data_IF_852738941461
#
_entry.id   IF_852738941461
#
_cell.length_a   1.000
_cell.length_b   1.000
_cell.length_c   1.000
_cell.angle_alpha   90.00
_cell.angle_beta   90.00
_cell.angle_gamma   90.00
#
_symmetry.space_group_name_H-M   'P 1'
#
loop_
_entity.id
_entity.type
_entity.pdbx_description
1 polymer ?
#
# COMPACT_ATOMS: atom_id res chain seq x y z
N UNK A 1 -18.03 11.11 57.83
CA UNK A 1 -19.27 9.78 57.21
C UNK A 1 -19.25 10.56 55.70
N UNK A 2 -18.84 11.40 55.18
CA UNK A 2 -18.74 12.02 53.62
C UNK A 2 -17.47 11.12 52.77
N UNK A 3 -16.18 10.76 53.39
CA UNK A 3 -15.43 10.11 52.92
C UNK A 3 -15.64 8.25 52.68
N UNK A 4 -16.47 7.74 53.60
CA UNK A 4 -16.63 6.38 53.61
C UNK A 4 -17.69 6.31 52.69
N UNK A 5 -18.67 7.24 51.90
CA UNK A 5 -19.21 7.01 50.86
C UNK A 5 -18.88 7.06 49.33
N UNK A 6 -17.74 8.12 49.51
CA UNK A 6 -17.14 8.29 47.74
C UNK A 6 -16.36 6.63 47.60
N UNK A 7 -15.56 6.07 48.73
CA UNK A 7 -15.00 5.03 48.65
C UNK A 7 -16.21 3.49 48.10
N UNK A 8 -16.79 3.87 48.62
CA UNK A 8 -18.34 2.57 47.93
C UNK A 8 -18.96 3.29 46.76
N UNK A 9 -18.76 4.18 46.44
CA UNK A 9 -19.02 4.92 45.24
C UNK A 9 -18.05 4.08 43.98
N UNK A 10 -17.40 4.51 44.39
CA UNK A 10 -15.25 4.70 43.71
C UNK A 10 -15.38 2.68 43.40
N UNK A 11 -15.79 1.94 44.25
CA UNK A 11 -15.83 0.49 44.07
C UNK A 11 -17.02 0.04 43.28
N UNK A 12 -17.84 0.53 43.42
CA UNK A 12 -19.34 0.05 42.67
C UNK A 12 -19.35 0.50 40.75
N UNK A 13 -18.54 1.29 40.30
CA UNK A 13 -18.01 2.15 39.64
C UNK A 13 -17.28 1.22 38.89
N UNK A 14 -15.82 0.83 39.52
CA UNK A 14 -14.86 0.02 39.03
C UNK A 14 -15.42 -1.94 39.09
N UNK A 15 -16.59 -2.07 40.05
CA UNK A 15 -16.95 -3.37 39.80
C UNK A 15 -18.04 -3.27 38.38
N UNK A 16 -18.56 -2.54 37.86
CA UNK A 16 -19.20 -1.69 36.77
C UNK A 16 -18.41 -2.00 35.41
N UNK A 17 -17.12 -1.77 35.52
CA UNK A 17 -16.48 -1.53 34.42
C UNK A 17 -15.90 -3.00 34.63
N UNK A 18 -15.46 -3.90 35.62
CA UNK A 18 -14.77 -4.64 35.24
C UNK A 18 -16.15 -5.64 34.96
N UNK A 19 -17.45 -5.08 34.91
CA UNK A 19 -18.45 -6.13 34.33
C UNK A 19 -18.40 -6.19 32.92
N UNK A 20 -18.23 -4.85 32.81
CA UNK A 20 -18.00 -4.37 31.13
C UNK A 20 -16.94 -4.80 30.47
N UNK A 21 -16.28 -5.53 30.75
CA UNK A 21 -15.05 -5.58 30.15
C UNK A 21 -15.18 -7.22 30.18
N UNK A 22 -15.48 -8.15 31.54
CA UNK A 22 -16.13 -9.45 31.51
C UNK A 22 -16.85 -9.32 30.43
N UNK A 23 -18.14 -8.70 29.69
CA UNK A 23 -18.83 -9.69 29.06
C UNK A 23 -18.71 -8.42 27.41
N UNK A 24 -17.78 -7.90 27.05
CA UNK A 24 -16.61 -7.42 25.84
C UNK A 24 -15.65 -9.11 26.22
N UNK A 25 -14.73 -9.31 26.66
CA UNK A 25 -14.39 -10.72 26.46
C UNK A 25 -14.86 -11.81 26.37
N UNK A 26 -16.11 -11.54 27.11
CA UNK A 26 -16.99 -13.00 26.56
C UNK A 26 -17.46 -12.88 25.15
N UNK A 27 -18.01 -11.86 24.46
CA UNK A 27 -18.69 -11.77 23.29
C UNK A 27 -17.04 -11.57 22.48
N UNK A 28 -15.89 -11.34 22.49
CA UNK A 28 -15.17 -12.26 21.92
C UNK A 28 -14.97 -13.18 21.82
N UNK A 29 -15.15 -14.06 22.68
CA UNK A 29 -14.67 -15.83 22.86
C UNK A 29 -15.96 -16.22 22.23
N UNK A 30 -17.13 -15.71 22.30
CA UNK A 30 -18.23 -16.30 21.53
C UNK A 30 -17.80 -15.78 19.74
N UNK A 31 -17.48 -14.52 19.29
CA UNK A 31 -17.00 -14.74 18.12
C UNK A 31 -16.12 -15.58 17.81
N UNK A 32 -14.73 -15.64 18.87
CA UNK A 32 -14.33 -16.79 18.24
C UNK A 32 -14.60 -18.59 18.45
N UNK A 33 -15.47 -18.89 18.88
CA UNK A 33 -16.23 -19.83 18.74
C UNK A 33 -17.46 -20.06 17.77
N UNK A 34 -17.63 -18.74 17.51
CA UNK A 34 -18.39 -18.76 16.17
C UNK A 34 -17.71 -18.40 14.78
N UNK A 35 -16.58 -18.01 14.70
CA UNK A 35 -15.57 -18.41 13.23
C UNK A 35 -14.91 -19.75 13.89
N UNK A 36 -14.84 -20.51 14.78
CA UNK A 36 -14.77 -21.94 14.99
C UNK A 36 -16.18 -23.20 14.11
N UNK A 37 -17.26 -22.90 14.69
CA UNK A 37 -18.71 -23.11 14.55
C UNK A 37 -18.73 -22.56 12.91
N UNK A 38 -18.13 -21.84 12.16
CA UNK A 38 -18.37 -21.49 10.93
C UNK A 38 -17.44 -22.45 10.07
N UNK A 39 -16.31 -23.48 10.10
CA UNK A 39 -15.59 -24.12 10.02
C UNK A 39 -16.34 -25.58 9.87
N UNK A 40 -17.39 -25.53 10.14
CA UNK A 40 -18.46 -27.27 10.18
C UNK A 40 -19.41 -27.19 9.20
N UNK A 41 -19.49 -26.23 8.63
CA UNK A 41 -20.71 -26.26 7.44
C UNK A 41 -20.27 -26.57 5.85
N UNK A 42 -19.32 -28.15 5.79
CA UNK A 42 -19.67 -28.52 4.30
C UNK A 42 -20.76 -28.97 3.87
N UNK A 43 -20.79 -27.65 2.54
CA UNK A 43 -21.28 -28.27 1.47
C UNK A 43 -21.52 -28.04 0.65
N UNK A 44 -20.71 -28.13 -0.32
CA UNK A 44 -20.44 -27.49 -1.71
C UNK A 44 -19.37 -28.88 -2.29
N UNK A 45 -19.38 -30.07 -2.81
CA UNK A 45 -18.19 -31.02 -3.46
C UNK A 45 -19.01 -32.46 -3.15
N UNK A 46 -19.70 -32.74 -3.13
CA UNK A 46 -20.65 -34.31 -3.25
C UNK A 46 -20.65 -34.44 -4.43
N UNK A 47 -19.60 -34.66 -5.62
CA UNK A 47 -19.69 -35.13 -6.51
C UNK A 47 -18.50 -35.23 -7.38
N UNK A 48 -17.51 -36.09 -6.13
CA UNK A 48 -16.41 -36.73 -7.31
C UNK A 48 -15.21 -37.93 -6.58
N UNK A 49 -15.61 -38.53 -5.75
CA UNK A 49 -15.18 -39.84 -4.67
C UNK A 49 -16.22 -40.78 -4.70
N UNK A 50 -16.50 -41.07 -5.64
CA UNK A 50 -17.06 -42.94 -5.70
C UNK A 50 -15.81 -43.46 -7.21
N UNK A 51 -14.92 -43.82 -6.53
CA UNK A 51 -14.54 -45.15 -7.11
C UNK A 51 -13.20 -45.48 -6.29
N UNK A 52 -12.64 -46.75 -6.38
CA UNK A 52 -11.92 -47.34 -6.09
C UNK A 52 -10.96 -47.66 -4.26
N UNK A 53 -12.24 -48.48 -4.03
CA UNK A 53 -11.47 -49.63 -2.56
C UNK A 53 -10.11 -49.72 -3.46
N UNK A 54 -8.79 -49.90 -2.68
CA UNK A 54 -7.89 -50.96 -2.62
C UNK A 54 -6.90 -51.28 -1.60
N UNK A 55 -7.07 -51.94 -0.09
CA UNK A 55 -5.97 -52.68 -0.07
C UNK A 55 -4.62 -51.79 0.56
N UNK A 56 -3.85 -52.21 1.56
CA UNK A 56 -2.72 -51.38 2.64
C UNK A 56 -2.78 -52.62 2.28
N UNK A 57 -0.87 -52.55 1.95
CA UNK A 57 0.17 -53.42 2.76
C UNK A 57 1.39 -52.50 3.14
N UNK A 58 2.06 -53.01 4.02
CA UNK A 58 2.88 -52.53 4.81
C UNK A 58 4.12 -52.19 3.72
N UNK A 59 4.75 -50.63 3.43
CA UNK A 59 5.63 -50.56 2.74
C UNK A 59 7.35 -50.68 3.78
N UNK A 60 8.08 -51.40 3.07
CA UNK A 60 9.38 -51.99 3.63
C UNK A 60 10.02 -50.44 4.24
N UNK A 61 10.92 -50.02 5.69
CA UNK A 61 12.29 -49.31 5.43
C UNK A 61 12.85 -49.26 4.40
N UNK A 62 12.84 -48.01 3.80
CA UNK A 62 14.13 -47.63 2.47
C UNK A 62 14.85 -46.24 3.54
N UNK A 63 16.23 -47.19 3.21
CA UNK A 63 17.72 -46.81 4.17
C UNK A 63 17.74 -45.39 3.30
N UNK A 64 17.81 -44.21 3.81
CA UNK A 64 18.71 -43.09 3.15
C UNK A 64 19.88 -42.88 3.02
N UNK A 65 19.94 -42.82 1.76
CA UNK A 65 21.72 -42.90 1.12
C UNK A 65 22.37 -41.57 1.29
N UNK A 66 23.14 -40.94 2.13
CA UNK A 66 22.94 -39.30 2.57
C UNK A 66 24.39 -39.41 0.91
N UNK A 67 24.23 -39.03 0.29
CA UNK A 67 25.11 -38.52 -0.77
C UNK A 67 25.86 -37.13 -0.34
N UNK A 68 26.80 -37.66 0.21
CA UNK A 68 27.25 -35.92 0.95
C UNK A 68 27.90 -34.87 -0.17
N UNK A 69 27.08 -33.71 -0.45
CA UNK A 69 27.34 -32.54 -1.51
C UNK A 69 28.21 -31.94 -0.58
N UNK A 70 29.49 -31.87 -0.68
CA UNK A 70 30.79 -31.11 0.13
C UNK A 70 30.52 -29.59 -1.09
N UNK A 71 30.02 -29.13 -0.22
CA UNK A 71 29.71 -27.36 -0.43
C UNK A 71 31.65 -27.16 -0.03
N UNK A 72 32.46 -26.68 -1.05
CA UNK A 72 33.27 -25.45 -0.84
C UNK A 72 33.53 -24.55 -0.09
N UNK A 73 33.50 -24.04 1.25
CA UNK A 73 33.54 -23.19 1.70
C UNK A 73 34.68 -22.39 1.22
N UNK A 74 34.53 -21.39 0.17
CA UNK A 74 35.70 -20.31 -0.59
C UNK A 74 34.78 -18.71 -0.23
N UNK A 75 34.81 -18.57 0.98
CA UNK A 75 33.98 -17.30 1.10
C UNK A 75 32.50 -17.51 1.92
N UNK A 76 32.65 -16.81 2.93
CA UNK A 76 30.77 -16.90 3.68
C UNK A 76 30.22 -16.73 2.72
N UNK A 77 29.55 -17.64 2.21
CA UNK A 77 28.25 -17.14 1.34
C UNK A 77 26.79 -17.72 1.91
N UNK A 78 26.74 -16.16 2.60
CA UNK A 78 25.80 -15.83 3.47
C UNK A 78 24.39 -16.28 2.47
N UNK A 79 23.66 -17.58 3.11
CA UNK A 79 22.42 -17.30 2.28
C UNK A 79 21.48 -16.52 2.70
N UNK A 80 20.72 -15.94 1.77
CA UNK A 80 19.74 -14.46 2.16
C UNK A 80 18.67 -15.08 2.68
N UNK A 81 18.39 -14.07 3.57
CA UNK A 81 17.28 -13.99 4.83
C UNK A 81 16.20 -14.05 4.07
N UNK A 82 14.40 -14.68 5.06
CA UNK A 82 13.74 -14.17 4.50
C UNK A 82 12.79 -12.95 4.59
N UNK A 83 13.55 -11.53 5.06
CA UNK A 83 13.35 -10.38 4.97
C UNK A 83 14.23 -10.15 3.42
N UNK A 84 15.42 -10.36 3.24
CA UNK A 84 15.82 -10.07 2.20
C UNK A 84 15.15 -11.00 0.85
N UNK A 85 15.14 -11.74 0.58
CA UNK A 85 13.89 -12.71 -0.03
C UNK A 85 13.13 -11.59 -0.51
N UNK A 86 11.84 -11.62 0.50
CA UNK A 86 10.62 -10.73 0.43
C UNK A 86 11.29 -9.37 -0.36
N UNK A 87 12.02 -8.80 0.06
CA UNK A 87 12.24 -7.11 -0.13
C UNK A 87 12.67 -7.54 -1.59
N UNK A 88 14.06 -7.98 -2.12
CA UNK A 88 14.03 -8.40 -3.40
C UNK A 88 13.25 -8.48 -4.62
N UNK A 89 12.15 -9.38 -3.81
CA UNK A 89 11.55 -9.78 -5.11
C UNK A 89 10.32 -9.15 -5.24
N UNK A 90 9.77 -7.60 -4.17
CA UNK A 90 8.57 -6.83 -4.34
C UNK A 90 9.29 -5.57 -4.95
N UNK A 91 10.59 -5.69 -5.00
CA UNK A 91 11.19 -4.87 -5.91
C UNK A 91 11.70 -4.70 -7.41
N UNK A 92 11.66 -6.24 -7.68
CA UNK A 92 11.63 -6.53 -8.83
C UNK A 92 10.18 -6.55 -9.21
N UNK A 93 9.26 -7.38 -9.00
CA UNK A 93 7.95 -6.48 -9.24
C UNK A 93 7.56 -4.97 -9.39
N UNK A 94 7.61 -4.82 -8.40
CA UNK A 94 7.40 -3.09 -8.60
C UNK A 94 8.74 -2.36 -9.87
N UNK A 95 9.84 -2.35 -9.45
CA UNK A 95 10.40 -2.35 -11.00
C UNK A 95 10.25 -2.62 -12.18
N UNK A 96 10.08 -3.58 -12.27
CA UNK A 96 9.38 -4.44 -13.70
C UNK A 96 8.07 -3.86 -13.96
N UNK A 97 7.35 -3.30 -13.34
CA UNK A 97 5.72 -2.38 -13.80
C UNK A 97 6.47 -1.09 -13.83
N UNK A 98 7.41 -0.03 -13.32
CA UNK A 98 7.83 1.18 -13.32
C UNK A 98 8.22 1.17 -14.60
N UNK A 99 8.99 0.28 -15.16
CA UNK A 99 9.90 0.15 -16.48
C UNK A 99 8.59 0.70 -17.75
N UNK A 100 7.61 -0.60 -17.28
CA UNK A 100 6.50 -0.49 -18.60
C UNK A 100 5.84 0.81 -18.35
N UNK A 101 5.39 1.45 -17.40
CA UNK A 101 4.90 3.12 -17.17
C UNK A 101 5.57 3.92 -17.63
N UNK A 102 7.13 3.81 -17.61
CA UNK A 102 8.34 5.05 -17.72
C UNK A 102 8.54 5.12 -19.00
N UNK A 103 8.20 3.67 -19.75
CA UNK A 103 9.18 3.56 -21.67
C UNK A 103 7.66 4.15 -22.21
N UNK A 104 6.29 4.09 -21.79
CA UNK A 104 5.00 4.59 -22.35
C UNK A 104 4.86 6.25 -22.16
N UNK A 105 5.11 6.80 -20.92
CA UNK A 105 5.56 8.23 -20.88
C UNK A 105 6.53 8.71 -21.50
N UNK A 106 7.61 8.29 -21.41
CA UNK A 106 9.24 8.68 -22.32
C UNK A 106 8.39 8.65 -23.89
N UNK A 107 7.71 8.08 -24.15
CA UNK A 107 7.62 8.05 -25.89
C UNK A 107 6.11 8.98 -26.09
N UNK A 108 5.43 9.30 -24.91
CA UNK A 108 4.01 9.85 -25.16
C UNK A 108 4.05 11.68 -24.49
N UNK A 109 5.18 11.88 -23.68
CA UNK A 109 5.58 13.18 -23.11
C UNK A 109 6.10 14.51 -23.95
N UNK A 110 6.01 15.19 -24.06
CA UNK A 110 5.96 16.87 -25.24
C UNK A 110 7.03 17.36 -24.34
N UNK A 111 6.79 17.80 -23.28
CA UNK A 111 7.81 18.20 -22.35
C UNK A 111 9.13 17.94 -22.17
N UNK A 112 9.96 18.35 -22.71
CA UNK A 112 11.15 18.30 -22.14
C UNK A 112 12.05 18.08 -21.09
N UNK A 113 11.09 19.26 -19.89
CA UNK A 113 11.77 18.84 -18.19
C UNK A 113 11.21 17.71 -17.86
N UNK A 114 9.83 17.39 -18.31
CA UNK A 114 9.03 16.17 -17.69
C UNK A 114 9.80 15.03 -18.10
N UNK A 115 9.54 14.94 -19.56
CA UNK A 115 10.60 13.84 -20.03
C UNK A 115 12.10 13.37 -19.77
N UNK A 116 12.67 14.79 -19.09
CA UNK A 116 14.11 14.09 -18.78
C UNK A 116 14.02 13.58 -17.30
N UNK A 117 12.79 13.91 -16.16
CA UNK A 117 12.58 13.00 -15.37
C UNK A 117 11.93 11.62 -15.52
N UNK A 118 11.19 11.29 -16.36
CA UNK A 118 10.56 10.08 -16.71
C UNK A 118 11.83 8.96 -17.59
N UNK A 119 12.93 9.87 -18.05
CA UNK A 119 14.07 9.06 -18.90
C UNK A 119 14.96 8.57 -17.75
N UNK A 120 15.27 9.88 -16.40
CA UNK A 120 16.12 9.28 -15.13
C UNK A 120 15.49 7.86 -14.29
N UNK A 121 13.95 7.97 -14.27
CA UNK A 121 13.41 7.04 -13.49
C UNK A 121 12.91 5.64 -14.47
N UNK A 122 13.03 5.57 -15.71
CA UNK A 122 13.23 5.23 -16.97
C UNK A 122 14.28 3.67 -16.79
N UNK A 123 15.71 4.60 -16.61
CA UNK A 123 17.02 4.18 -16.99
C UNK A 123 17.54 3.47 -15.16
N UNK A 124 16.84 4.41 -14.26
CA UNK A 124 17.03 3.29 -12.93
C UNK A 124 16.38 2.38 -12.76
N UNK A 125 14.95 2.47 -12.99
CA UNK A 125 13.86 1.36 -13.59
C UNK A 125 15.00 0.10 -13.96
N UNK A 126 15.39 0.18 -15.05
CA UNK A 126 15.98 -0.95 -15.73
C UNK A 126 17.25 -1.29 -15.20
N UNK A 127 17.71 -0.38 -14.33
CA UNK A 127 19.19 -1.21 -13.88
C UNK A 127 19.07 -1.92 -12.74
N UNK A 128 17.82 -1.51 -11.85
CA UNK A 128 17.28 -2.19 -10.60
C UNK A 128 16.93 -3.59 -11.21
N UNK A 129 16.49 -3.85 -12.38
CA UNK A 129 16.03 -5.12 -12.57
C UNK A 129 17.61 -6.07 -12.94
N UNK A 130 18.60 -5.35 -13.46
CA UNK A 130 19.32 -6.15 -13.53
C UNK A 130 20.20 -6.11 -12.79
N UNK A 131 20.08 -5.56 -11.59
CA UNK A 131 21.13 -6.04 -10.55
C UNK A 131 20.41 -6.80 -9.24
N UNK A 132 19.02 -6.99 -9.61
CA UNK A 132 17.76 -8.01 -8.58
C UNK A 132 18.02 -9.11 -9.04
N UNK A 133 18.08 -9.34 -10.97
CA UNK A 133 18.29 -10.58 -11.65
C UNK A 133 19.98 -10.65 -10.93
N UNK A 134 20.94 -10.09 -10.99
CA UNK A 134 22.22 -10.65 -10.86
C UNK A 134 22.05 -11.15 -9.46
N UNK A 135 21.77 -10.57 -8.28
CA UNK A 135 21.14 -11.55 -6.92
C UNK A 135 20.76 -12.26 -6.76
N UNK A 136 19.59 -12.85 -7.48
CA UNK A 136 18.58 -13.98 -7.69
C UNK A 136 19.27 -14.65 -8.36
N UNK A 137 19.94 -15.06 -9.24
CA UNK A 137 21.24 -16.21 -9.91
C UNK A 137 22.09 -16.42 -9.41
N UNK A 138 22.76 -15.43 -8.02
CA UNK A 138 23.90 -15.80 -7.19
C UNK A 138 23.18 -16.84 -6.79
N UNK A 139 22.16 -16.67 -5.98
CA UNK A 139 21.53 -17.50 -5.07
C UNK A 139 20.84 -18.59 -5.84
N UNK A 140 20.95 -19.03 -6.92
CA UNK A 140 20.34 -19.99 -7.67
C UNK A 140 18.69 -20.31 -7.51
N UNK A 141 18.21 -18.78 -7.57
CA UNK A 141 17.04 -18.65 -7.16
C UNK A 141 16.22 -17.99 -8.29
N UNK A 142 14.97 -18.65 -8.35
CA UNK A 142 14.07 -17.91 -9.33
C UNK A 142 13.39 -16.53 -9.37
N UNK A 143 13.89 -15.43 -10.10
CA UNK A 143 13.42 -14.21 -10.18
C UNK A 143 11.82 -14.53 -10.94
N UNK A 144 10.81 -12.86 -10.20
CA UNK A 144 9.22 -13.05 -10.84
C UNK A 144 9.12 -12.98 -12.23
N UNK A 145 8.55 -13.28 -12.77
CA UNK A 145 8.20 -12.75 -14.41
C UNK A 145 8.35 -11.65 -14.63
N UNK A 146 7.28 -10.78 -13.47
CA UNK A 146 7.12 -9.49 -13.75
C UNK A 146 6.44 -9.11 -14.87
N UNK A 147 6.59 -7.60 -15.10
CA UNK A 147 5.77 -7.28 -16.22
C UNK A 147 6.60 -6.93 -17.28
N UNK A 148 6.09 -7.82 -18.51
CA UNK A 148 6.63 -7.14 -19.72
C UNK A 148 6.23 -6.39 -21.13
N UNK A 149 6.79 -6.30 -21.99
CA UNK A 149 6.56 -5.78 -23.30
C UNK A 149 5.23 -5.69 -24.02
N UNK A 150 4.78 -6.93 -23.43
CA UNK A 150 3.09 -7.34 -23.60
C UNK A 150 2.11 -6.49 -22.56
N UNK A 151 3.06 -5.80 -21.41
CA UNK A 151 2.15 -5.12 -20.65
C UNK A 151 1.73 -3.77 -21.26
N UNK A 152 1.89 -3.20 -22.09
CA UNK A 152 2.63 -1.86 -22.79
C UNK A 152 2.38 -2.12 -24.37
N UNK A 153 1.72 -0.76 -24.36
CA UNK A 153 1.48 -0.46 -26.18
C UNK A 153 2.01 1.18 -25.93
N UNK A 154 3.72 1.29 -26.78
CA UNK A 154 3.91 2.07 -26.86
C UNK A 154 3.44 3.40 -28.44
N UNK A 155 2.90 2.13 -29.08
CA UNK A 155 2.07 2.90 -30.06
C UNK A 155 0.54 3.40 -29.74
N UNK A 156 0.34 3.39 -28.82
CA UNK A 156 -0.98 3.89 -28.07
C UNK A 156 -0.78 5.63 -28.16
N UNK A 157 -2.08 5.99 -27.79
CA UNK A 157 -2.55 7.46 -27.78
C UNK A 157 -2.04 7.99 -26.37
N UNK A 158 -1.61 9.34 -26.60
CA UNK A 158 -0.99 9.59 -25.18
C UNK A 158 -2.51 9.99 -24.81
N UNK A 159 -2.36 9.58 -23.66
CA UNK A 159 -3.59 9.91 -22.88
C UNK A 159 -3.69 10.72 -21.25
N UNK A 160 -2.37 10.86 -20.89
CA UNK A 160 -1.89 11.98 -19.95
C UNK A 160 -1.25 12.59 -19.82
N UNK A 161 -1.68 13.72 -19.72
CA UNK A 161 -1.00 15.47 -19.75
C UNK A 161 0.52 15.11 -19.25
N UNK A 162 1.32 15.99 -19.65
CA UNK A 162 2.73 15.88 -19.05
C UNK A 162 2.34 16.77 -17.59
N UNK A 163 1.96 17.55 -17.03
CA UNK A 163 1.51 17.78 -15.74
C UNK A 163 0.97 16.53 -14.89
N UNK A 164 -0.21 15.50 -15.72
CA UNK A 164 -0.57 14.38 -14.75
C UNK A 164 0.80 13.60 -15.40
N UNK A 165 1.56 12.79 -16.36
CA UNK A 165 2.46 12.11 -16.17
C UNK A 165 3.71 12.76 -15.32
N UNK A 166 4.00 14.04 -14.27
CA UNK A 166 4.42 14.82 -13.44
C UNK A 166 4.17 14.26 -12.25
N UNK A 167 2.98 14.21 -11.85
CA UNK A 167 2.61 13.84 -10.37
C UNK A 167 2.48 12.38 -10.67
N UNK A 168 2.08 11.43 -11.91
CA UNK A 168 2.68 10.23 -11.33
C UNK A 168 3.93 9.36 -10.91
N UNK A 169 4.85 10.08 -11.37
CA UNK A 169 6.18 10.56 -11.33
C UNK A 169 6.33 10.60 -9.65
N UNK A 170 5.77 11.32 -9.58
CA UNK A 170 6.03 12.40 -7.80
C UNK A 170 5.58 10.75 -7.01
N UNK A 171 4.64 10.38 -7.37
CA UNK A 171 3.57 9.16 -6.63
C UNK A 171 4.95 8.14 -6.35
N UNK A 172 4.91 7.53 -7.50
CA UNK A 172 6.17 6.42 -7.52
C UNK A 172 7.50 7.05 -6.67
N UNK A 173 7.98 7.68 -7.00
CA UNK A 173 9.03 8.08 -6.27
C UNK A 173 8.58 8.79 -4.55
N UNK A 174 7.20 8.86 -4.09
CA UNK A 174 7.37 9.18 -2.57
C UNK A 174 7.09 7.17 -2.47
N UNK A 175 6.44 6.52 -2.68
CA UNK A 175 6.29 5.23 -2.27
C UNK A 175 7.71 5.00 -2.30
N UNK A 176 8.72 4.96 -3.52
CA UNK A 176 9.94 4.16 -3.49
C UNK A 176 10.43 5.34 -2.09
N UNK A 177 10.59 6.32 -1.56
CA UNK A 177 11.03 7.27 -0.10
C UNK A 177 10.61 6.48 0.98
N UNK A 178 9.07 5.66 0.61
CA UNK A 178 8.98 5.11 1.93
C UNK A 178 9.05 3.94 2.46
N UNK A 179 9.36 2.66 0.98
CA UNK A 179 9.82 1.12 1.19
C UNK A 179 11.16 1.12 1.28
N UNK A 180 11.79 2.02 0.21
CA UNK A 180 13.56 1.64 0.30
C UNK A 180 14.68 1.97 1.67
N UNK A 181 14.34 2.46 2.79
CA UNK A 181 14.22 2.68 4.00
C UNK A 181 13.88 2.01 4.96
N UNK A 182 12.86 1.39 4.04
CA UNK A 182 12.47 0.36 5.34
C UNK A 182 12.92 -1.21 4.87
N UNK A 183 13.57 -1.09 3.76
CA UNK A 183 13.67 -2.55 3.52
C UNK A 183 15.57 -2.58 3.71
N UNK A 184 16.15 -1.14 3.78
CA UNK A 184 17.45 -1.48 4.09
C UNK A 184 18.23 -2.14 5.61
N UNK A 185 17.51 -1.69 6.83
CA UNK A 185 17.46 -2.63 7.52
C UNK A 185 17.57 -4.17 7.77
N UNK A 186 16.70 -3.76 7.29
CA UNK A 186 16.52 -5.65 7.15
C UNK A 186 17.42 -6.34 6.46
N UNK A 187 18.14 -5.66 5.31
CA UNK A 187 19.59 -6.79 4.64
C UNK A 187 20.58 -6.32 5.05
N UNK A 188 21.16 -7.83 6.14
CA UNK A 188 22.32 -7.66 6.28
C UNK A 188 22.99 -7.87 5.09
N UNK A 189 22.95 -8.45 4.22
CA UNK A 189 24.28 -8.84 3.19
C UNK A 189 24.38 -7.83 2.32
N UNK A 190 25.76 -7.86 2.05
CA UNK A 190 26.31 -6.21 1.22
C UNK A 190 25.92 -6.17 -0.10
N UNK A 191 25.75 -7.07 -0.63
CA UNK A 191 25.24 -6.70 -2.46
C UNK A 191 23.56 -5.99 -2.07
N UNK A 192 23.01 -6.86 -1.11
CA UNK A 192 21.29 -6.77 -1.35
C UNK A 192 21.66 -5.45 -0.41
N UNK A 193 22.12 -5.09 0.66
CA UNK A 193 22.22 -3.61 1.49
C UNK A 193 22.66 -2.16 0.27
N UNK A 194 23.54 -2.65 -0.26
CA UNK A 194 24.23 -2.27 -1.52
C UNK A 194 23.21 -1.08 -2.52
N UNK A 195 22.13 -2.20 -2.88
CA UNK A 195 21.14 -2.07 -3.52
C UNK A 195 20.29 -1.07 -3.09
N UNK A 196 19.69 -1.50 -1.93
CA UNK A 196 19.05 -0.64 -1.70
C UNK A 196 19.55 0.63 -0.63
N UNK A 197 20.74 0.72 -0.67
CA UNK A 197 21.86 2.10 -0.41
C UNK A 197 21.18 2.76 -1.63
N UNK A 198 21.75 2.80 -2.89
CA UNK A 198 22.03 3.17 -4.45
C UNK A 198 20.65 3.31 -4.74
N UNK A 199 19.34 2.76 -4.24
CA UNK A 199 18.23 3.02 -4.67
C UNK A 199 17.62 4.66 -3.81
N UNK A 200 17.99 3.94 -2.32
CA UNK A 200 17.67 5.49 -1.52
C UNK A 200 18.28 6.90 -1.83
N UNK A 201 19.83 6.84 -2.21
CA UNK A 201 20.39 8.06 -2.68
C UNK A 201 19.74 8.22 -4.46
N UNK A 202 19.31 7.79 -5.28
CA UNK A 202 18.54 8.49 -6.16
C UNK A 202 17.31 8.73 -5.90
N UNK A 203 16.49 8.17 -5.22
CA UNK A 203 15.44 8.07 -4.86
C UNK A 203 14.88 9.49 -4.45
N UNK A 204 16.00 9.91 -3.33
CA UNK A 204 15.92 11.04 -3.02
C UNK A 204 16.70 12.36 -4.33
N UNK A 205 17.43 12.29 -4.99
CA UNK A 205 17.75 13.15 -6.05
C UNK A 205 16.82 13.20 -6.69
N UNK A 206 16.35 12.44 -6.98
CA UNK A 206 15.16 12.23 -8.29
C UNK A 206 13.86 13.30 -7.74
N UNK A 207 13.74 12.84 -6.47
CA UNK A 207 12.60 13.92 -5.73
C UNK A 207 12.86 15.34 -5.47
N UNK A 208 13.98 15.68 -5.42
CA UNK A 208 14.01 17.16 -5.26
C UNK A 208 14.37 17.54 -6.59
N UNK A 209 14.63 17.43 -7.77
CA UNK A 209 14.12 17.51 -9.04
C UNK A 209 12.91 17.57 -9.22
N UNK A 210 12.33 16.80 -8.82
CA UNK A 210 10.49 16.60 -9.19
C UNK A 210 9.92 17.62 -8.65
N UNK A 211 10.02 18.24 -7.63
CA UNK A 211 9.70 19.48 -6.87
C UNK A 211 10.28 20.20 -6.59
N UNK A 212 11.11 21.17 -7.78
CA UNK A 212 11.59 22.28 -8.01
C UNK A 212 10.93 22.32 -8.99
N UNK A 213 10.51 20.98 -10.27
CA UNK A 213 9.83 21.06 -11.38
C UNK A 213 8.53 21.54 -11.24
N UNK A 214 7.72 21.31 -10.35
CA UNK A 214 7.08 21.29 -9.87
C UNK A 214 6.62 22.54 -9.09
N UNK A 215 7.04 22.85 -8.57
CA UNK A 215 7.10 24.41 -8.12
C UNK A 215 7.53 25.45 -8.85
N UNK A 216 8.59 25.52 -10.29
CA UNK A 216 8.55 26.36 -11.34
C UNK A 216 7.54 26.09 -12.33
N UNK A 217 6.72 25.27 -12.32
CA UNK A 217 5.94 25.32 -13.21
C UNK A 217 4.32 25.43 -12.71
N UNK A 218 4.65 25.96 -11.67
CA UNK A 218 3.41 26.19 -10.14
C UNK A 218 2.28 25.12 -9.99
N UNK A 219 2.35 24.46 -10.26
CA UNK A 219 1.77 22.84 -10.21
C UNK A 219 1.55 22.00 -8.40
N UNK A 220 2.73 22.57 -7.92
CA UNK A 220 3.07 21.82 -6.69
C UNK A 220 2.02 22.24 -5.65
N UNK A 221 0.83 20.96 -4.99
CA UNK A 221 -0.27 20.84 -4.33
C UNK A 221 0.30 21.61 -2.48
N UNK A 222 0.23 22.60 -3.03
CA UNK A 222 -0.35 23.17 -1.15
C UNK A 222 -1.24 22.93 -0.29
N UNK A 223 -0.23 22.66 1.18
CA UNK A 223 -1.29 22.11 1.87
C UNK A 223 -1.70 23.77 2.84
N UNK A 224 -2.88 23.57 3.23
CA UNK A 224 -3.78 25.29 4.05
C UNK A 224 -2.67 25.70 4.79
N UNK A 225 -2.48 26.95 4.63
CA UNK A 225 -1.61 27.78 5.28
C UNK A 225 -2.81 28.55 6.34
N UNK A 226 -2.22 28.22 7.92
CA UNK A 226 -3.39 28.72 8.96
C UNK A 226 -2.21 29.19 9.62
N UNK A 227 -2.89 30.45 10.50
CA UNK A 227 -1.79 30.89 11.43
C UNK A 227 -2.32 30.02 12.93
N UNK A 228 -0.77 29.49 13.29
CA UNK A 228 -0.63 28.94 14.46
C UNK A 228 -0.73 29.97 16.14
N UNK A 229 -0.59 29.32 16.79
CA UNK A 229 -0.67 29.94 18.24
C UNK A 229 1.14 29.73 18.23
N UNK A 230 1.59 30.39 19.04
CA UNK A 230 2.79 30.34 19.35
C UNK A 230 3.50 29.93 20.87
N UNK A 231 2.31 30.17 21.91
CA UNK A 231 2.49 29.47 23.12
C UNK A 231 2.60 28.42 23.23
N UNK A 232 3.92 28.08 24.34
CA UNK A 232 3.99 26.57 24.41
C UNK A 232 2.90 25.68 25.67
N UNK A 233 2.07 25.29 25.41
CA UNK A 233 0.70 24.97 26.73
C UNK A 233 0.53 23.39 26.74
N UNK A 234 0.42 23.07 28.48
CA UNK A 234 0.66 22.05 28.37
C UNK A 234 -0.77 21.10 28.36
N UNK A 235 -0.84 20.26 28.06
CA UNK A 235 -2.10 19.42 27.93
C UNK A 235 -2.77 19.00 29.48
N UNK A 236 -3.47 19.77 30.13
CA UNK A 236 -4.10 19.48 31.52
C UNK A 236 -5.13 18.43 31.69
N UNK A 237 -6.57 18.67 30.30
CA UNK A 237 -7.54 17.67 30.32
C UNK A 237 -7.46 16.97 29.42
N UNK A 238 -8.41 16.01 29.86
CA UNK A 238 -8.87 14.39 28.63
C UNK A 238 -9.42 15.17 27.67
N UNK A 239 -10.19 16.36 27.64
CA UNK A 239 -11.49 17.53 26.68
C UNK A 239 -10.25 17.39 25.66
N UNK A 240 -9.01 17.66 25.93
CA UNK A 240 -8.40 17.83 24.63
C UNK A 240 -8.50 16.57 23.62
N UNK A 241 -8.83 15.77 23.88
CA UNK A 241 -9.06 14.19 22.59
C UNK A 241 -10.43 14.45 22.10
N UNK A 242 -11.45 15.01 22.92
CA UNK A 242 -12.71 15.62 22.28
C UNK A 242 -12.95 15.90 20.97
N UNK A 243 -13.23 15.24 20.08
CA UNK A 243 -13.97 15.89 18.97
C UNK A 243 -15.40 14.99 18.46
N UNK A 244 -15.97 14.33 19.26
CA UNK A 244 -17.58 13.79 18.41
C UNK A 244 -18.33 14.27 19.73
N UNK A 245 -18.01 14.57 20.73
CA UNK A 245 -19.47 14.80 21.73
C UNK A 245 -19.18 16.52 21.95
N UNK A 246 -18.52 17.11 21.35
CA UNK A 246 -18.53 18.59 21.18
C UNK A 246 -17.31 19.04 22.18
N UNK A 247 -17.49 20.75 21.93
CA UNK A 247 -16.40 21.08 22.98
C UNK A 247 -15.09 20.88 22.61
N UNK A 248 -14.63 20.48 21.10
CA UNK A 248 -13.39 19.74 20.75
C UNK A 248 -12.56 21.28 20.81
N UNK A 249 -11.29 20.86 20.93
CA UNK A 249 -10.21 22.49 20.36
C UNK A 249 -10.11 21.97 19.09
N UNK A 250 -9.61 23.71 18.43
CA UNK A 250 -8.95 23.72 17.06
C UNK A 250 -7.83 22.65 16.38
N UNK A 251 -7.98 22.10 15.18
CA UNK A 251 -7.63 21.26 15.10
C UNK A 251 -6.06 21.57 14.96
N UNK A 252 -4.68 20.88 15.66
CA UNK A 252 -3.21 20.73 15.63
C UNK A 252 -2.92 20.50 13.66
N UNK A 253 -1.22 21.37 14.18
CA UNK A 253 -0.59 21.24 12.79
C UNK A 253 -0.47 20.04 12.10
N UNK A 254 -0.40 18.95 13.02
CA UNK A 254 -0.06 17.34 12.24
C UNK A 254 -1.30 17.02 11.62
N UNK A 255 -2.48 17.43 12.30
CA UNK A 255 -4.08 16.93 11.87
C UNK A 255 -3.88 17.29 10.60
N UNK A 256 -3.46 18.89 10.75
CA UNK A 256 -3.81 19.67 9.28
C UNK A 256 -3.51 19.04 8.41
N UNK A 257 -1.83 18.77 8.50
CA UNK A 257 -0.84 18.34 7.69
C UNK A 257 -1.32 17.04 7.06
N UNK A 258 -1.74 15.92 8.02
CA UNK A 258 -2.22 14.71 7.75
C UNK A 258 -3.49 14.95 6.96
N UNK A 259 -4.47 15.44 7.32
CA UNK A 259 -6.10 16.10 6.51
C UNK A 259 -5.63 16.21 5.07
N UNK A 260 -4.82 17.09 5.23
CA UNK A 260 -4.43 17.85 3.93
C UNK A 260 -3.72 16.91 2.81
N UNK A 261 -2.82 15.89 3.30
CA UNK A 261 -1.73 14.91 2.62
C UNK A 261 -3.08 13.75 2.07
N UNK A 262 -3.85 13.12 3.04
CA UNK A 262 -5.07 12.36 2.71
C UNK A 262 -5.28 12.95 1.64
N UNK A 263 -5.97 13.64 1.61
CA UNK A 263 -7.27 14.08 0.60
C UNK A 263 -6.24 14.84 -0.80
N UNK A 264 -5.00 15.24 -0.74
CA UNK A 264 -4.36 15.57 -1.99
C UNK A 264 -4.18 13.72 -2.59
N UNK A 265 -3.89 12.77 -1.98
CA UNK A 265 -4.16 11.56 -2.31
C UNK A 265 -4.90 10.76 -3.03
N UNK A 266 -6.24 11.03 -2.02
CA UNK A 266 -7.58 10.88 -2.30
C UNK A 266 -8.27 11.31 -4.05
N UNK A 267 -7.48 12.91 -4.25
CA UNK A 267 -7.57 13.36 -5.16
C UNK A 267 -7.02 12.79 -6.37
N UNK A 268 -5.64 12.63 -6.61
CA UNK A 268 -4.86 11.77 -7.19
C UNK A 268 -5.24 10.34 -7.51
N UNK A 269 -5.51 9.80 -6.66
CA UNK A 269 -6.05 8.34 -6.78
C UNK A 269 -7.19 8.72 -7.53
N UNK A 270 -8.26 9.19 -7.47
CA UNK A 270 -9.71 9.26 -8.32
C UNK A 270 -9.42 9.39 -9.44
N UNK A 271 -8.79 9.96 -9.71
CA UNK A 271 -8.34 10.46 -11.25
C UNK A 271 -7.13 9.37 -11.93
N UNK A 272 -6.83 8.82 -10.80
CA UNK A 272 -5.74 7.36 -11.67
C UNK A 272 -6.77 6.50 -11.57
N UNK A 273 -8.39 5.89 -11.14
CA UNK A 273 -9.19 5.10 -11.31
C UNK A 273 -10.20 5.76 -12.23
N UNK A 274 -10.56 7.12 -12.35
CA UNK A 274 -11.82 7.30 -13.75
C UNK A 274 -10.61 6.87 -14.64
N UNK A 275 -9.48 7.24 -15.03
CA UNK A 275 -8.74 7.06 -16.36
C UNK A 275 -8.39 6.14 -16.69
N UNK A 276 -7.97 4.88 -15.39
CA UNK A 276 -8.15 3.16 -15.73
C UNK A 276 -9.15 2.40 -16.43
N UNK A 277 -10.43 3.48 -15.43
CA UNK A 277 -12.09 2.55 -15.86
C UNK A 277 -11.92 3.12 -17.23
N UNK A 278 -11.47 4.28 -17.72
CA UNK A 278 -11.72 4.32 -19.02
C UNK A 278 -11.13 3.73 -19.97
N UNK A 279 -9.89 2.89 -19.76
CA UNK A 279 -8.61 2.12 -20.47
C UNK A 279 -8.92 0.67 -20.45
N UNK A 280 -9.92 -0.08 -19.22
CA UNK A 280 -9.87 -1.19 -18.73
C UNK A 280 -10.87 -2.45 -19.56
N UNK A 281 -10.46 -3.01 -20.80
CA UNK A 281 -11.52 -3.80 -21.37
C UNK A 281 -11.66 -4.76 -20.52
N UNK A 282 -10.86 -5.27 -19.05
CA UNK A 282 -11.75 -6.19 -18.52
C UNK A 282 -12.62 -5.81 -17.79
N UNK A 283 -13.91 -6.15 -17.93
CA UNK A 283 -14.88 -5.91 -17.49
C UNK A 283 -15.33 -5.68 -15.55
N UNK A 284 -14.85 -6.51 -15.54
CA UNK A 284 -14.62 -6.88 -13.53
C UNK A 284 -13.47 -5.72 -13.40
N UNK A 285 -12.65 -5.97 -14.03
CA UNK A 285 -11.50 -4.59 -13.61
C UNK A 285 -11.95 -3.24 -13.70
N UNK A 286 -12.43 -3.21 -14.65
CA UNK A 286 -13.44 -1.90 -14.72
C UNK A 286 -14.43 -1.15 -13.98
N UNK A 287 -15.27 -2.20 -13.27
CA UNK A 287 -15.93 -2.05 -13.01
C UNK A 287 -15.71 -1.80 -11.27
N UNK A 288 -14.24 -2.64 -10.43
CA UNK A 288 -13.09 -2.36 -9.54
C UNK A 288 -13.02 -0.62 -9.90
N UNK A 289 -12.25 -0.49 -10.63
CA UNK A 289 -11.94 0.90 -10.72
C UNK A 289 -13.03 1.86 -10.19
N UNK A 290 -14.08 1.94 -11.10
CA UNK A 290 -15.14 2.74 -10.62
C UNK A 290 -16.00 2.86 -9.25
N UNK A 291 -15.94 1.30 -9.02
CA UNK A 291 -16.18 1.47 -7.50
C UNK A 291 -15.27 1.95 -6.48
N UNK A 292 -13.60 2.17 -6.88
CA UNK A 292 -12.96 2.51 -6.48
C UNK A 292 -12.80 4.27 -6.25
N UNK A 293 -13.10 4.83 -7.43
CA UNK A 293 -13.68 6.20 -7.85
C UNK A 293 -14.69 6.41 -7.22
N UNK A 294 -15.90 5.74 -6.84
CA UNK A 294 -17.19 6.26 -5.60
C UNK A 294 -16.82 5.94 -4.26
N UNK A 295 -15.69 4.99 -3.86
CA UNK A 295 -15.43 5.21 -2.39
C UNK A 295 -14.52 6.14 -2.19
N UNK A 296 -13.60 6.64 -3.10
CA UNK A 296 -13.22 7.72 -2.90
C UNK A 296 -13.94 9.67 -2.92
N UNK A 297 -14.74 9.62 -3.07
CA UNK A 297 -15.86 10.52 -3.36
C UNK A 297 -16.18 10.73 -1.53
N UNK A 298 -16.20 9.90 -1.11
CA UNK A 298 -16.66 9.67 0.09
C UNK A 298 -15.64 10.03 1.20
N UNK A 299 -14.56 9.51 0.73
CA UNK A 299 -13.32 10.07 1.69
C UNK A 299 -13.04 11.52 1.57
N UNK A 300 -13.03 12.09 0.56
CA UNK A 300 -12.85 13.99 0.31
C UNK A 300 -14.08 14.08 0.81
N UNK A 301 -15.20 13.62 0.71
CA UNK A 301 -16.75 14.55 1.36
C UNK A 301 -16.48 14.41 3.34
N UNK A 302 -15.85 13.36 3.38
CA UNK A 302 -16.04 13.00 4.88
C UNK A 302 -14.60 14.00 5.57
N UNK A 303 -13.51 14.10 4.90
CA UNK A 303 -12.09 14.71 5.01
C UNK A 303 -12.47 16.51 4.68
N UNK A 304 -12.65 16.78 3.92
CA UNK A 304 -13.03 18.24 3.42
C UNK A 304 -13.92 18.74 4.81
N UNK A 305 -15.33 18.44 4.87
CA UNK A 305 -15.77 18.88 6.04
C UNK A 305 -15.28 19.07 7.33
N UNK A 306 -13.84 18.29 7.83
CA UNK A 306 -13.35 18.60 8.87
C UNK A 306 -12.55 20.10 8.54
N UNK A 307 -11.99 20.58 7.58
CA UNK A 307 -11.67 21.72 7.45
C UNK A 307 -12.88 22.99 7.11
N UNK A 308 -13.98 22.60 6.40
CA UNK A 308 -15.17 23.42 6.59
C UNK A 308 -15.52 23.95 7.65
N UNK A 309 -15.54 23.04 8.61
CA UNK A 309 -15.99 23.15 10.08
C UNK A 309 -14.70 24.04 11.29
N UNK A 310 -13.82 24.12 10.50
CA UNK A 310 -12.57 24.72 11.10
C UNK A 310 -12.44 25.93 10.49
N UNK A 311 -13.39 26.13 9.69
CA UNK A 311 -13.24 27.38 8.26
C UNK A 311 -11.65 27.77 7.83
N UNK A 312 -10.83 26.44 7.41
CA UNK A 312 -9.79 26.54 7.14
C UNK A 312 -9.73 26.25 5.14
N UNK A 313 -9.71 27.33 4.89
CA UNK A 313 -9.40 27.41 3.66
C UNK A 313 -8.43 25.94 2.87
N UNK A 314 -9.27 25.66 2.15
CA UNK A 314 -8.15 24.53 1.30
C UNK A 314 -8.95 24.56 -0.42
N UNK A 315 -7.58 25.18 -1.23
CA UNK A 315 -8.05 25.20 -2.75
C UNK A 315 -7.53 24.20 -3.31
N UNK A 316 -6.33 22.97 -3.07
CA UNK A 316 -5.77 22.60 -4.61
C UNK A 316 -6.03 21.67 -4.79
N UNK A 317 -6.76 21.73 -6.10
CA UNK A 317 -7.22 21.04 -7.29
C UNK A 317 -5.71 20.33 -8.00
N UNK A 318 -5.62 19.85 -8.13
CA UNK A 318 -4.30 19.21 -9.28
C UNK A 318 -4.79 19.12 -10.46
N UNK A 319 -3.96 18.99 -11.51
CA UNK A 319 -4.11 19.22 -12.69
C UNK A 319 -3.87 17.88 -13.05
N UNK A 320 -5.04 16.98 -13.43
CA UNK A 320 -4.88 15.82 -13.59
C UNK A 320 -5.91 15.34 -15.00
N UNK A 321 -5.27 16.57 -16.18
CA UNK A 321 -6.22 16.29 -17.35
C UNK A 321 -5.86 15.47 -18.18
N UNK A 322 -6.87 14.43 -18.97
CA UNK A 322 -6.54 13.17 -19.71
C UNK A 322 -7.12 13.89 -21.09
N UNK A 323 -6.52 12.40 -21.93
CA UNK A 323 -7.24 12.72 -23.13
C UNK A 323 -7.45 10.92 -23.48
N UNK A 324 -9.00 11.21 -24.65
CA UNK A 324 -9.48 9.91 -25.13
C UNK A 324 -8.49 9.30 -26.07
N UNK A 325 -8.39 7.97 -25.67
CA UNK A 325 -7.49 6.93 -26.65
C UNK A 325 -8.50 5.67 -27.01
N UNK A 326 -8.15 5.64 -28.39
CA UNK A 326 -8.56 4.51 -28.97
C UNK A 326 -8.58 2.93 -28.61
N UNK A 327 -7.00 3.01 -27.98
CA UNK A 327 -6.36 1.25 -27.56
C UNK A 327 -5.82 2.03 -25.91
N UNK A 328 -6.02 0.99 -24.99
CA UNK A 328 -5.47 1.32 -23.70
C UNK A 328 -3.63 1.11 -23.85
N UNK A 329 -3.11 2.14 -23.14
CA UNK A 329 -1.27 2.15 -23.35
C UNK A 329 -1.09 0.57 -22.08
N UNK A 330 -2.07 0.22 -21.33
CA UNK A 330 -1.40 -0.38 -20.60
C UNK A 330 -2.60 -1.67 -19.94
N UNK A 331 -1.82 -2.95 -20.31
CA UNK A 331 -2.60 -4.61 -20.00
C UNK A 331 -3.39 -3.82 -18.28
N UNK A 332 -4.32 -4.53 -18.28
CA UNK A 332 -5.76 -4.79 -16.98
C UNK A 332 -4.74 -5.19 -15.75
N UNK A 333 -3.87 -6.40 -16.22
CA UNK A 333 -3.04 -6.52 -15.24
C UNK A 333 -1.84 -5.81 -14.74
N UNK A 334 -1.31 -4.81 -15.50
CA UNK A 334 -0.88 -3.92 -15.11
C UNK A 334 -1.50 -2.37 -14.41
N UNK A 335 -2.57 -2.35 -14.83
CA UNK A 335 -3.23 -1.28 -14.24
C UNK A 335 -3.73 -1.51 -12.61
N UNK A 336 -4.40 -2.87 -12.53
CA UNK A 336 -4.90 -3.62 -11.71
C UNK A 336 -3.08 -3.84 -10.39
N UNK A 337 -2.12 -3.82 -10.45
CA UNK A 337 -1.16 -4.22 -10.01
C UNK A 337 -0.40 -2.47 -9.34
N UNK A 338 -0.17 -1.55 -10.15
CA UNK A 338 -0.28 -0.15 -9.97
C UNK A 338 -0.85 0.15 -8.78
N UNK A 339 -2.52 0.05 -9.09
CA UNK A 339 -3.18 0.41 -7.76
C UNK A 339 -3.04 -0.04 -6.87
N UNK A 340 -3.17 -1.77 -6.74
CA UNK A 340 -3.13 -2.38 -5.23
C UNK A 340 -1.88 -2.17 -4.98
N UNK A 341 -0.58 -1.38 -5.45
CA UNK A 341 0.86 -1.47 -5.15
C UNK A 341 1.24 -0.49 -5.03
N UNK A 342 0.88 1.00 -6.02
CA UNK A 342 1.35 2.25 -5.79
C UNK A 342 0.28 2.97 -5.18
N UNK A 343 -0.53 3.04 -5.64
CA UNK A 343 -1.74 4.04 -4.72
C UNK A 343 -2.22 3.29 -3.31
N UNK A 344 -2.42 1.61 -3.21
CA UNK A 344 -3.07 1.08 -2.32
C UNK A 344 -1.96 1.20 -1.42
N UNK A 345 -0.75 0.47 -1.29
CA UNK A 345 0.39 0.32 -0.23
C UNK A 345 0.72 1.62 0.23
N UNK A 346 1.21 2.65 -0.50
CA UNK A 346 1.36 3.80 0.12
C UNK A 346 -0.03 4.34 0.84
N UNK A 347 -0.74 4.91 0.19
CA UNK A 347 -2.02 5.34 0.76
C UNK A 347 -1.97 4.38 2.40
N UNK A 348 -1.75 3.10 2.55
CA UNK A 348 -2.10 2.18 3.87
C UNK A 348 -0.82 2.64 4.71
N UNK A 349 0.41 3.01 4.27
CA UNK A 349 1.12 3.89 5.49
C UNK A 349 0.74 5.21 5.69
N UNK A 350 0.40 5.85 4.39
CA UNK A 350 -0.38 7.69 4.93
C UNK A 350 -1.17 7.31 6.05
N UNK A 351 -2.40 6.78 6.07
CA UNK A 351 -2.86 6.50 6.84
C UNK A 351 -3.15 6.44 8.23
N UNK A 352 -2.09 5.07 8.34
CA UNK A 352 -1.72 4.67 9.25
C UNK A 352 -1.21 5.62 10.28
N UNK A 353 0.12 6.58 9.60
CA UNK A 353 0.71 7.29 10.42
C UNK A 353 0.20 8.90 10.73
N UNK A 354 -1.44 8.64 9.77
CA UNK A 354 -2.14 9.89 9.92
C UNK A 354 -3.16 9.15 11.17
N UNK A 355 -3.50 8.05 11.58
CA UNK A 355 -3.73 7.34 12.98
C UNK A 355 -3.48 7.49 13.99
N UNK A 356 -2.08 7.14 13.98
CA UNK A 356 -0.98 7.70 15.04
C UNK A 356 -0.41 8.79 15.87
N UNK A 357 -0.89 9.79 14.63
CA UNK A 357 -0.03 11.39 14.83
C UNK A 357 -1.50 12.17 15.45
N UNK A 358 -2.63 11.65 14.86
CA UNK A 358 -3.84 12.13 15.37
C UNK A 358 -4.48 12.04 16.57
N UNK A 359 -4.81 13.35 17.56
CA UNK A 359 -5.07 12.89 18.87
C UNK A 359 -6.95 13.38 19.16
N UNK A 360 -7.74 13.80 17.52
CA UNK A 360 -9.03 14.30 17.98
C UNK A 360 -9.69 13.34 17.48
N UNK A 361 -10.70 12.73 18.74
CA UNK A 361 -11.39 11.45 18.50
C UNK A 361 -12.11 11.18 17.34
N UNK A 362 -12.49 12.20 16.47
CA UNK A 362 -13.43 12.66 15.54
C UNK A 362 -12.54 12.24 14.25
N UNK A 363 -11.66 12.74 14.39
CA UNK A 363 -10.63 12.70 12.91
C UNK A 363 -10.02 10.69 13.36
N UNK A 364 -9.10 10.38 13.85
CA UNK A 364 -9.06 9.34 14.12
C UNK A 364 -9.94 7.98 13.72
N UNK A 365 -11.50 8.51 14.04
CA UNK A 365 -12.41 7.73 13.75
C UNK A 365 -12.63 7.60 12.22
N UNK A 366 -12.33 8.81 11.50
CA UNK A 366 -13.01 9.21 10.34
C UNK A 366 -11.44 8.15 9.60
N UNK A 367 -10.21 8.48 9.69
CA UNK A 367 -9.10 7.60 9.32
C UNK A 367 -9.24 6.11 9.80
N UNK A 368 -9.95 5.74 10.66
CA UNK A 368 -10.33 4.04 11.38
C UNK A 368 -11.39 3.49 10.33
N UNK A 369 -12.07 4.30 10.10
CA UNK A 369 -13.37 4.02 8.76
C UNK A 369 -12.84 3.99 7.34
N UNK A 370 -11.79 4.82 6.69
CA UNK A 370 -11.07 4.95 5.77
C UNK A 370 -10.14 3.63 5.52
N UNK A 371 -9.26 3.57 6.78
CA UNK A 371 -8.66 2.15 6.78
C UNK A 371 -9.22 0.88 6.46
N UNK A 372 -10.61 0.75 7.15
CA UNK A 372 -11.36 -0.41 7.03
C UNK A 372 -12.36 -0.65 5.67
N UNK A 373 -12.40 -0.05 4.96
CA UNK A 373 -13.16 0.77 3.54
C UNK A 373 -11.99 0.26 2.42
N UNK A 374 -10.64 0.81 2.52
CA UNK A 374 -9.58 0.59 1.94
C UNK A 374 -9.04 -0.95 2.18
N UNK A 375 -9.59 -1.86 3.20
CA UNK A 375 -8.87 -2.86 3.87
C UNK A 375 -9.78 -3.83 2.78
N UNK A 376 -11.33 -3.63 2.54
CA UNK A 376 -12.36 -4.05 1.81
C UNK A 376 -12.07 -3.90 0.03
N UNK A 377 -11.64 -2.64 -0.20
CA UNK A 377 -11.27 -2.25 -1.69
C UNK A 377 -10.13 -3.19 -2.28
N UNK A 378 -8.57 -3.33 -1.61
CA UNK A 378 -7.68 -3.92 -2.42
C UNK A 378 -7.79 -5.22 -2.01
N UNK A 379 -8.62 -5.43 -1.06
CA UNK A 379 -8.70 -7.19 -0.88
C UNK A 379 -9.62 -7.49 -1.79
N UNK A 380 -10.51 -7.11 -2.56
CA UNK A 380 -11.28 -7.05 -4.21
C UNK A 380 -10.06 -6.99 -5.20
N UNK A 381 -9.52 -6.62 -5.29
CA UNK A 381 -8.58 -6.03 -6.29
C UNK A 381 -7.18 -7.54 -6.07
N UNK A 382 -7.12 -7.93 -4.94
CA UNK A 382 -5.87 -9.45 -5.24
C UNK A 382 -7.27 -10.25 -5.48
N UNK A 383 -8.56 -10.35 -4.65
CA UNK A 383 -9.22 -11.66 -5.37
C UNK A 383 -9.07 -11.87 -6.85
N UNK A 384 -9.25 -10.60 -7.33
CA UNK A 384 -9.41 -10.80 -8.72
C UNK A 384 -7.96 -10.80 -9.75
N UNK A 385 -6.76 -10.30 -8.77
CA UNK A 385 -4.89 -11.14 -9.51
C UNK A 385 -5.15 -12.56 -9.70
N UNK A 386 -5.66 -13.05 -8.48
CA UNK A 386 -5.89 -14.54 -8.20
C UNK A 386 -7.04 -15.04 -9.01
N UNK A 387 -8.36 -14.79 -9.73
CA UNK A 387 -9.04 -15.33 -10.30
C UNK A 387 -8.29 -15.45 -12.33
N UNK A 388 -7.52 -14.49 -11.95
CA UNK A 388 -7.21 -14.00 -13.50
C UNK A 388 -5.41 -14.36 -13.55
N UNK A 389 -5.51 -15.25 -12.28
CA UNK A 389 -4.26 -15.93 -12.90
C UNK A 389 -3.04 -15.10 -12.80
N UNK A 390 -3.04 -13.33 -12.64
CA UNK A 390 -1.86 -12.14 -12.80
C UNK A 390 -1.15 -12.41 -11.37
N UNK A 391 -1.86 -12.86 -10.18
CA UNK A 391 -0.19 -12.61 -8.74
C UNK A 391 0.19 -14.06 -9.11
N UNK A 392 1.50 -13.58 -9.32
CA UNK A 392 2.62 -14.17 -8.90
C UNK A 392 2.97 -14.64 -7.32
N UNK A 393 2.88 -16.05 -7.27
CA UNK A 393 3.60 -16.52 -5.90
C UNK A 393 4.88 -15.90 -5.29
N UNK A 394 5.17 -15.25 -4.14
CA UNK A 394 6.20 -14.97 -3.66
C UNK A 394 6.47 -16.35 -2.99
N UNK A 395 8.17 -16.48 -2.70
CA UNK A 395 8.74 -17.24 -2.46
C UNK A 395 8.52 -17.62 -1.20
N UNK A 396 8.16 -19.56 -0.80
CA UNK A 396 7.39 -19.79 0.30
C UNK A 396 8.60 -20.83 0.92
N UNK A 397 8.07 -20.81 2.47
CA UNK A 397 9.34 -22.14 3.21
C UNK A 397 8.53 -23.42 2.50
N UNK A 398 9.48 -24.23 2.47
CA UNK A 398 9.22 -25.57 2.20
C UNK A 398 7.77 -25.99 2.98
N UNK A 399 6.84 -26.93 2.84
CA UNK A 399 5.88 -27.62 3.68
C UNK A 399 6.80 -28.42 4.62
N UNK A 400 6.51 -28.24 5.81
CA UNK A 400 7.14 -29.52 6.86
C UNK A 400 6.15 -30.01 7.81
N UNK A 401 5.10 -30.03 7.48
CA UNK A 401 3.74 -30.65 7.86
C UNK A 401 4.23 -31.76 7.75
N UNK A 402 3.94 -33.11 8.66
CA UNK A 402 4.42 -34.26 8.59
C UNK A 402 3.25 -34.89 8.68
#
# INVERSE_FOLDING_TARGET
MKFFLGFLFLCREFCKIRAHSCKILKGLEAWQNSFIRLKSKRTICKTLIKNSFFVIKPSKRHTLNSKGVTRRMSGTNVDLTSTEVSNIWSSYLKSSMELRFFQYFYATTEDSDVKNIVEKLMGFSQQSLEDLKRIFTKENMTFPLGFTEKDVRLDADKVFSDIFTLYICHDITMLSLSTYPSALPDCPRKDVRNYFQNAIEFTLQIQNEIIDLMLSKGVFLKSPQVAMDHTVDLVDEMKYLNGLFGGSRPVNAAEIANLSRVIHRARFSKMVLVTFSKLSSHKDVKQHFSKGRDALEKVLDSLEEVFEKENIPYSASGDFNIFDARHSPFSDKLMLFFVNTCIGMFCFTMINQALTSSLRTDIVTKFTMISTQMKKYYGKGLLLTITEKWLEQPPQAFDRKV
#
